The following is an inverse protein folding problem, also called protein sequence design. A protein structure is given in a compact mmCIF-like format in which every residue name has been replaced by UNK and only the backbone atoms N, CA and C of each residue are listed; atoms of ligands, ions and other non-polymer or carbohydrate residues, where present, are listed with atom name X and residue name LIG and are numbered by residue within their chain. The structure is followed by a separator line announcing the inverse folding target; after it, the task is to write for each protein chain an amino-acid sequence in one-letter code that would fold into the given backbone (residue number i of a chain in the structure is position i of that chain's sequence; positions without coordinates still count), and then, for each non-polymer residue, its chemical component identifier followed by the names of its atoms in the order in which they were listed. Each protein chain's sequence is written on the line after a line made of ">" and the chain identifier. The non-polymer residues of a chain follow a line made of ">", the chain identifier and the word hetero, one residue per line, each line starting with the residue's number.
data_IF_810952104897
#
_entry.id   IF_810952104897
#
_cell.length_a   1.000
_cell.length_b   1.000
_cell.length_c   1.000
_cell.angle_alpha   90.00
_cell.angle_beta   90.00
_cell.angle_gamma   90.00
#
_symmetry.space_group_name_H-M   'P 1'
#
loop_
_entity.id
_entity.type
_entity.pdbx_description
1 polymer ?
#
# COMPACT_ATOMS: atom_id res chain seq x y z
N UNK A 1 -7.13 21.17 8.77
CA UNK A 1 -7.83 19.74 9.00
C UNK A 1 -8.39 19.38 7.93
N UNK A 2 -7.81 18.44 6.97
CA UNK A 2 -8.21 18.01 5.61
C UNK A 2 -9.27 17.21 6.17
N UNK A 3 -10.22 16.96 5.04
CA UNK A 3 -11.30 16.07 5.09
C UNK A 3 -10.88 14.61 5.50
N UNK A 4 -9.43 14.42 4.84
CA UNK A 4 -8.74 12.74 5.53
C UNK A 4 -8.11 12.55 6.69
N UNK A 5 -8.04 13.50 7.52
CA UNK A 5 -7.61 13.61 8.53
C UNK A 5 -8.29 12.39 9.63
N UNK A 6 -10.00 12.72 9.42
CA UNK A 6 -10.67 11.77 10.16
C UNK A 6 -11.42 10.27 9.55
N UNK A 7 -10.88 10.34 7.96
CA UNK A 7 -10.68 9.18 7.38
C UNK A 7 -9.48 8.15 8.24
N UNK A 8 -8.09 8.54 8.25
CA UNK A 8 -6.85 8.42 8.75
C UNK A 8 -7.16 8.30 9.95
N UNK A 9 -7.55 8.95 10.71
CA UNK A 9 -8.11 8.45 12.40
C UNK A 9 -8.64 7.43 12.75
N UNK A 10 -9.60 7.17 11.75
CA UNK A 10 -10.84 6.01 11.70
C UNK A 10 -9.68 4.76 11.36
N UNK A 11 -9.07 4.88 10.58
CA UNK A 11 -8.63 3.65 10.16
C UNK A 11 -7.02 3.43 11.36
N UNK A 12 -6.73 4.41 11.88
CA UNK A 12 -5.59 4.18 13.18
C UNK A 12 -6.52 3.44 14.04
N UNK A 13 -7.30 3.95 14.23
CA UNK A 13 -8.29 3.43 15.25
C UNK A 13 -8.94 1.97 15.07
N UNK A 14 -8.68 1.25 14.45
CA UNK A 14 -9.46 0.26 13.53
C UNK A 14 -10.70 0.39 13.64
N UNK A 15 -11.59 1.48 13.50
CA UNK A 15 -12.94 1.38 13.56
C UNK A 15 -13.64 1.50 11.94
N UNK A 16 -14.37 0.26 11.63
CA UNK A 16 -14.80 0.83 10.04
C UNK A 16 -15.42 1.16 10.15
N UNK A 17 -17.26 1.30 11.39
CA UNK A 17 -17.99 2.73 11.26
C UNK A 17 -17.60 4.11 10.63
N UNK A 18 -16.97 4.30 11.91
CA UNK A 18 -16.15 5.70 11.91
C UNK A 18 -15.79 5.89 10.31
N UNK A 19 -14.96 4.95 9.60
CA UNK A 19 -14.59 4.73 8.40
C UNK A 19 -15.75 5.09 7.06
N UNK A 20 -16.58 4.30 7.43
CA UNK A 20 -17.33 4.22 6.48
C UNK A 20 -18.36 5.67 6.66
N UNK A 21 -18.37 5.95 7.29
CA UNK A 21 -19.48 7.07 7.45
C UNK A 21 -18.64 8.08 6.88
N UNK A 22 -17.22 8.29 7.95
CA UNK A 22 -16.42 9.92 7.17
C UNK A 22 -16.12 9.67 5.55
N UNK A 23 -15.72 8.92 5.18
CA UNK A 23 -15.27 8.11 3.81
C UNK A 23 -16.60 8.83 2.33
N UNK A 24 -17.90 7.75 2.76
CA UNK A 24 -18.30 7.03 2.15
C UNK A 24 -19.21 8.48 1.51
N UNK A 25 -19.97 9.35 2.28
CA UNK A 25 -20.77 10.49 1.94
C UNK A 25 -19.71 11.69 1.23
N UNK A 26 -18.43 11.19 1.04
CA UNK A 26 -17.78 12.50 0.37
C UNK A 26 -16.33 11.77 -0.49
N UNK A 27 -15.89 11.21 -0.33
CA UNK A 27 -15.31 10.01 -1.75
C UNK A 27 -16.05 8.48 -1.76
N UNK A 28 -16.72 8.59 -2.59
CA UNK A 28 -17.41 7.40 -3.20
C UNK A 28 -16.05 6.17 -3.33
N UNK A 29 -17.04 4.94 -3.64
CA UNK A 29 -15.79 3.98 -4.51
C UNK A 29 -15.40 4.52 -5.36
N UNK A 30 -14.28 4.05 -5.70
CA UNK A 30 -12.68 4.41 -6.94
C UNK A 30 -12.55 5.63 -7.10
N UNK A 31 -12.63 6.32 -6.18
CA UNK A 31 -12.19 7.59 -5.85
C UNK A 31 -11.09 7.43 -5.43
N UNK A 32 -10.01 8.06 -5.47
CA UNK A 32 -8.89 8.37 -5.04
C UNK A 32 -9.08 8.85 -3.74
N UNK A 33 -8.38 8.29 -2.47
CA UNK A 33 -7.84 9.20 -0.95
C UNK A 33 -6.41 8.76 -0.57
N UNK A 34 -6.45 10.18 -0.54
CA UNK A 34 -4.44 10.76 -0.20
C UNK A 34 -4.65 11.19 1.14
N UNK A 35 -3.46 10.46 1.80
CA UNK A 35 -2.82 10.47 2.88
C UNK A 35 -2.07 11.18 2.93
N UNK A 36 -1.64 12.36 3.65
CA UNK A 36 -0.21 12.93 3.33
C UNK A 36 0.51 12.97 5.37
N UNK A 37 1.22 12.94 5.43
CA UNK A 37 1.77 13.09 6.83
C UNK A 37 1.45 12.11 8.25
N UNK A 38 0.79 10.90 7.50
CA UNK A 38 -0.08 10.39 8.49
C UNK A 38 0.59 8.97 9.03
N UNK A 39 0.98 8.83 10.23
CA UNK A 39 1.12 7.80 10.98
C UNK A 39 0.42 6.32 11.34
N UNK A 40 0.34 5.30 10.00
CA UNK A 40 -0.14 4.39 9.82
C UNK A 40 0.50 2.58 10.43
N UNK A 41 1.48 3.13 11.38
CA UNK A 41 2.15 2.19 11.70
C UNK A 41 1.65 1.16 12.91
N UNK A 42 1.42 -0.45 12.20
CA UNK A 42 1.16 -1.40 12.87
C UNK A 42 -0.41 -1.38 12.29
N UNK A 43 -1.02 -0.58 11.80
CA UNK A 43 -2.37 -0.75 11.65
C UNK A 43 -2.55 -2.11 10.72
N UNK A 44 -3.68 -2.50 10.74
CA UNK A 44 -4.39 -3.82 10.20
C UNK A 44 -5.39 -3.27 9.21
N UNK A 45 -5.16 -3.51 7.63
CA UNK A 45 -6.12 -2.88 6.65
C UNK A 45 -7.32 -4.11 6.36
N UNK A 46 -7.15 -5.15 6.42
CA UNK A 46 -8.12 -6.28 6.46
C UNK A 46 -9.53 -6.25 5.96
N UNK A 47 -10.09 -5.06 7.30
CA UNK A 47 -11.39 -4.43 7.38
C UNK A 47 -11.59 -3.23 6.83
N UNK A 48 -10.90 -2.59 5.64
CA UNK A 48 -10.53 -1.66 5.40
C UNK A 48 -10.30 -1.47 3.74
N UNK A 49 -12.07 -1.20 3.12
CA UNK A 49 -11.48 -1.33 1.51
C UNK A 49 -11.11 -0.38 0.67
N UNK A 50 -10.09 -0.61 0.16
CA UNK A 50 -8.94 0.41 0.10
C UNK A 50 -9.12 0.12 -1.70
N UNK A 51 -9.44 1.38 -2.21
CA UNK A 51 -9.85 1.35 -3.86
C UNK A 51 -8.23 2.04 -4.42
N UNK A 52 -7.92 3.30 -4.55
CA UNK A 52 -7.24 3.78 -4.73
C UNK A 52 -6.46 4.93 -3.80
N UNK A 53 -6.00 4.17 -2.86
CA UNK A 53 -5.16 5.20 -2.09
C UNK A 53 -3.60 5.54 -2.53
N UNK A 54 -3.54 6.62 -1.70
CA UNK A 54 -2.04 7.34 -1.41
C UNK A 54 -1.66 7.45 -0.96
N UNK A 55 -0.70 7.03 -0.51
CA UNK A 55 0.13 7.61 1.30
C UNK A 55 1.40 8.23 0.16
N UNK A 56 1.81 9.91 0.97
CA UNK A 56 2.41 10.60 0.86
C UNK A 56 3.43 10.81 2.19
N UNK A 57 4.72 10.59 2.01
CA UNK A 57 5.18 11.31 3.55
C UNK A 57 4.47 10.20 4.56
N UNK A 58 4.18 9.21 4.29
CA UNK A 58 3.38 8.21 5.58
C UNK A 58 4.41 6.91 6.37
N UNK A 59 4.00 7.21 7.85
CA UNK A 59 4.48 5.56 8.43
C UNK A 59 3.15 4.97 7.84
N UNK A 60 4.59 3.56 7.45
CA UNK A 60 2.77 2.29 7.76
C UNK A 60 3.80 1.11 7.78
N UNK A 61 5.01 1.16 8.86
CA UNK A 61 5.31 0.71 9.39
C UNK A 61 5.57 -0.58 9.87
N UNK A 62 5.17 -1.96 10.18
CA UNK A 62 4.63 -3.13 10.45
C UNK A 62 3.10 -3.45 10.04
N UNK A 63 2.87 -2.45 9.24
CA UNK A 63 1.23 -2.52 8.54
C UNK A 63 0.82 -4.05 8.15
N UNK A 64 0.16 -4.12 7.91
CA UNK A 64 -0.65 -5.32 7.39
C UNK A 64 -1.98 -5.32 6.55
N UNK A 65 -2.44 -6.42 5.44
CA UNK A 65 -3.31 -6.40 4.77
C UNK A 65 -3.65 -5.36 3.58
N UNK A 66 -2.39 -4.57 3.19
CA UNK A 66 -2.55 -3.82 2.19
C UNK A 66 -2.92 -4.20 0.96
N UNK A 67 -3.55 -3.97 0.69
CA UNK A 67 -4.46 -4.54 -0.74
C UNK A 67 -5.46 -3.45 -1.28
N UNK A 68 -5.47 -3.75 -2.72
CA UNK A 68 -5.97 -2.85 -3.66
C UNK A 68 -5.14 -2.48 -5.20
N UNK A 69 -5.73 -1.93 -6.57
CA UNK A 69 -5.15 -1.63 -7.49
C UNK A 69 -5.70 -0.67 -7.92
N UNK A 70 -4.51 0.33 -8.32
CA UNK A 70 -3.11 0.55 -7.54
C UNK A 70 -3.17 0.92 -6.62
N UNK A 71 -2.18 0.74 -5.79
CA UNK A 71 -2.04 1.51 -4.26
C UNK A 71 -0.59 2.51 -4.45
N UNK A 72 -0.46 3.62 -4.46
CA UNK A 72 0.18 4.35 -4.59
C UNK A 72 1.29 4.69 -2.90
N UNK A 73 2.52 4.80 -3.49
CA UNK A 73 3.52 5.16 -1.85
C UNK A 73 4.01 6.40 -2.65
N UNK A 74 4.65 7.39 -1.78
CA UNK A 74 5.42 8.39 -1.89
C UNK A 74 5.97 8.49 -0.87
N UNK A 75 7.24 8.61 -1.05
CA UNK A 75 8.25 9.09 -0.06
C UNK A 75 8.36 8.19 1.70
N UNK A 76 7.30 7.65 1.90
CA UNK A 76 7.07 6.42 2.88
C UNK A 76 7.85 5.89 3.42
N UNK A 77 7.63 5.25 4.49
CA UNK A 77 8.27 4.24 5.43
C UNK A 77 7.12 2.81 5.65
N UNK A 78 8.00 1.84 5.24
CA UNK A 78 7.06 0.73 4.80
C UNK A 78 7.45 -0.15 5.15
N UNK A 79 8.63 -0.37 6.11
CA UNK A 79 9.43 -1.48 6.48
C UNK A 79 8.90 -2.59 7.21
N UNK A 80 8.82 -3.84 7.34
CA UNK A 80 8.52 -4.58 8.35
C UNK A 80 6.77 -5.19 7.89
N UNK A 81 6.28 -4.58 6.49
CA UNK A 81 5.06 -4.83 6.13
C UNK A 81 4.60 -6.45 5.93
N UNK A 82 3.36 -6.64 6.27
CA UNK A 82 3.06 -8.17 5.86
C UNK A 82 2.19 -7.98 4.66
N UNK A 83 2.71 -8.43 3.77
CA UNK A 83 2.32 -8.98 2.02
C UNK A 83 1.70 -10.20 1.96
N UNK A 84 2.00 -11.06 3.02
CA UNK A 84 1.46 -12.10 2.99
C UNK A 84 0.25 -12.54 2.30
N UNK A 85 -0.03 -13.36 1.28
CA UNK A 85 -1.44 -13.51 0.45
C UNK A 85 -1.65 -11.85 0.00
N UNK A 86 -1.33 -10.68 0.24
CA UNK A 86 -1.59 -9.84 -0.92
C UNK A 86 -1.79 -10.16 -2.44
N UNK A 87 -2.45 -9.60 -2.93
CA UNK A 87 -2.25 -9.45 -4.10
C UNK A 87 -3.16 -8.00 -4.98
N UNK A 88 -1.74 -6.96 -4.98
CA UNK A 88 -1.67 -5.90 -5.28
C UNK A 88 -1.21 -5.79 -6.98
N UNK A 89 -1.33 -4.33 -7.24
CA UNK A 89 -1.15 -3.18 -7.90
C UNK A 89 0.23 -2.18 -7.03
N UNK A 90 1.36 -1.76 -7.18
CA UNK A 90 1.98 -0.78 -6.45
C UNK A 90 2.53 0.16 -6.92
N UNK A 91 2.12 1.08 -7.16
CA UNK A 91 3.41 2.11 -7.74
C UNK A 91 3.90 3.04 -6.50
N UNK A 92 5.61 2.94 -6.18
CA UNK A 92 6.43 3.04 -4.98
C UNK A 92 7.24 3.87 -5.89
N UNK A 93 7.55 5.11 -5.25
CA UNK A 93 8.43 6.07 -5.20
C UNK A 93 9.24 6.74 -3.80
N UNK A 94 10.51 6.11 -3.85
CA UNK A 94 11.31 6.88 -2.85
C UNK A 94 10.78 6.38 -1.22
N UNK A 95 10.36 5.27 -1.53
CA UNK A 95 9.83 4.08 -0.38
C UNK A 95 11.23 3.67 0.77
N UNK A 96 10.80 3.16 1.72
CA UNK A 96 11.78 2.18 2.88
C UNK A 96 10.74 0.62 3.06
N UNK A 97 11.41 -0.22 2.08
CA UNK A 97 10.22 -1.66 2.10
C UNK A 97 10.97 -2.37 2.71
N UNK A 98 12.51 -2.38 3.76
CA UNK A 98 12.93 -3.11 3.97
C UNK A 98 12.31 -3.99 5.49
N UNK A 99 12.29 -5.10 5.17
CA UNK A 99 11.86 -6.29 6.19
C UNK A 99 10.58 -6.64 5.77
N UNK A 100 10.18 -6.19 4.33
CA UNK A 100 8.45 -6.37 3.89
C UNK A 100 8.60 -8.41 3.99
N UNK A 101 7.57 -8.73 4.74
CA UNK A 101 7.00 -9.82 4.07
C UNK A 101 5.90 -10.70 3.37
N UNK A 102 6.60 -11.55 2.89
CA UNK A 102 5.74 -12.40 1.92
C UNK A 102 5.70 -13.66 1.72
N UNK A 103 4.73 -14.51 0.50
CA UNK A 103 4.95 -15.88 0.46
C UNK A 103 4.26 -16.02 -1.11
N UNK A 104 4.37 -17.14 -1.01
CA UNK A 104 4.39 -18.21 -2.36
C UNK A 104 3.10 -17.51 -3.36
N UNK A 105 1.69 -16.77 -2.07
CA UNK A 105 0.50 -16.36 -2.69
C UNK A 105 0.56 -14.46 -3.12
N UNK A 106 1.86 -14.21 -2.43
CA UNK A 106 2.28 -12.80 -2.54
C UNK A 106 2.22 -12.17 -4.08
N UNK A 107 1.09 -11.78 -5.11
CA UNK A 107 1.22 -11.10 -5.93
C UNK A 107 1.83 -9.69 -6.53
N UNK A 108 2.68 -8.92 -7.16
CA UNK A 108 2.77 -7.76 -7.19
C UNK A 108 2.62 -7.48 -8.92
N UNK A 109 2.50 -8.42 -9.44
CA UNK A 109 2.08 -8.61 -10.93
C UNK A 109 0.59 -9.34 -11.34
N UNK A 110 -0.31 -8.81 -12.67
CA UNK A 110 -1.45 -9.63 -12.49
C UNK A 110 -1.26 -9.42 -14.11
N UNK A 111 -2.17 -10.53 -14.64
CA UNK A 111 -1.71 -11.00 -16.29
C UNK A 111 -0.55 -11.65 -16.79
N UNK A 112 -0.45 -11.59 -18.08
CA UNK A 112 0.58 -12.23 -18.52
C UNK A 112 1.07 -11.83 -19.99
N UNK A 113 2.10 -12.01 -20.29
CA UNK A 113 2.97 -11.08 -21.56
C UNK A 113 3.00 -10.04 -21.42
N UNK A 114 3.32 -9.28 -22.37
CA UNK A 114 3.11 -7.99 -22.54
C UNK A 114 2.43 -6.86 -22.41
N UNK A 115 1.30 -7.43 -22.32
CA UNK A 115 0.21 -6.49 -21.31
C UNK A 115 -0.31 -6.88 -19.48
N UNK A 116 0.68 -7.64 -18.95
CA UNK A 116 0.43 -7.77 -17.67
C UNK A 116 0.91 -6.40 -17.05
N UNK A 117 0.12 -6.60 -16.30
CA UNK A 117 -0.08 -5.52 -14.94
C UNK A 117 0.88 -5.19 -13.74
N UNK A 118 1.50 -4.52 -13.73
CA UNK A 118 3.17 -5.08 -12.72
C UNK A 118 3.17 -3.21 -12.24
N UNK A 119 3.42 -3.94 -10.57
CA UNK A 119 4.08 -3.10 -9.56
C UNK A 119 5.32 -2.63 -10.45
N UNK A 120 5.43 -1.28 -9.76
CA UNK A 120 6.66 -0.40 -10.03
C UNK A 120 7.02 0.23 -8.75
N UNK A 121 8.51 0.05 -8.51
CA UNK A 121 9.54 0.37 -7.27
C UNK A 121 10.60 1.39 -7.98
N UNK A 122 10.38 2.56 -7.81
CA UNK A 122 11.34 3.84 -8.21
C UNK A 122 12.28 4.29 -7.03
N UNK A 123 13.71 4.17 -6.65
CA UNK A 123 14.39 4.97 -5.65
C UNK A 123 13.74 4.35 -4.80
N UNK A 124 13.37 2.74 -4.26
CA UNK A 124 13.40 2.20 -3.00
C UNK A 124 14.01 1.79 -2.35
N UNK A 125 14.52 1.46 -1.42
CA UNK A 125 15.32 0.50 -0.39
C UNK A 125 14.20 -0.42 -0.06
N UNK A 126 15.23 -1.83 -1.01
CA UNK A 126 14.50 -3.01 -0.71
C UNK A 126 15.70 -3.49 -0.12
N UNK A 127 15.34 -5.58 0.71
CA UNK A 127 16.54 -6.01 0.64
C UNK A 127 17.21 -7.45 -0.67
N UNK A 128 17.77 -7.56 -0.49
CA UNK A 128 18.52 -8.14 -1.92
C UNK A 128 17.41 -9.61 -1.85
N UNK A 129 17.03 -9.78 -0.72
CA UNK A 129 16.08 -11.04 -1.05
C UNK A 129 14.91 -10.29 -1.33
N UNK A 130 13.65 -9.06 -0.99
CA UNK A 130 12.78 -9.25 -1.52
C UNK A 130 13.07 -8.35 -3.00
N UNK A 131 14.01 -8.16 -3.29
CA UNK A 131 14.50 -7.18 -4.56
C UNK A 131 14.42 -8.74 -6.02
N UNK A 132 15.00 -9.98 -5.10
CA UNK A 132 15.05 -10.80 -5.77
C UNK A 132 13.76 -11.80 -6.22
N UNK A 133 12.69 -11.26 -5.14
CA UNK A 133 10.89 -12.23 -5.09
C UNK A 133 10.35 -10.79 -6.32
N UNK A 134 10.92 -9.80 -6.11
CA UNK A 134 9.80 -8.57 -6.66
C UNK A 134 10.15 -9.18 -8.70
N UNK A 135 11.23 -9.47 -8.88
CA UNK A 135 12.33 -9.63 -10.50
C UNK A 135 11.86 -10.60 -10.51
N UNK A 136 11.64 -11.56 -10.16
CA UNK A 136 10.72 -13.41 -10.70
C UNK A 136 9.59 -13.21 -10.78
N UNK A 137 8.56 -12.29 -10.35
CA UNK A 137 7.71 -12.00 -10.90
C UNK A 137 7.38 -10.80 -11.82
N UNK A 138 8.66 -10.09 -12.13
CA UNK A 138 8.60 -9.14 -13.06
C UNK A 138 8.06 -8.05 -12.76
N UNK A 139 8.21 -7.38 -11.63
CA UNK A 139 7.66 -6.11 -11.32
C UNK A 139 8.98 -5.27 -11.31
N UNK A 140 8.32 -4.22 -12.04
CA UNK A 140 9.86 -2.69 -12.53
C UNK A 140 10.45 -2.27 -11.63
N UNK A 141 11.88 -2.34 -11.16
CA UNK A 141 12.54 -1.81 -10.20
C UNK A 141 13.48 -0.87 -10.95
N UNK A 142 13.59 0.28 -10.33
CA UNK A 142 14.79 1.24 -10.82
C UNK A 142 15.08 1.90 -9.35
N UNK A 143 16.35 1.36 -9.01
CA UNK A 143 17.01 2.01 -7.63
C UNK A 143 18.01 2.88 -7.90
#
# INVERSE_FOLDING_TARGET
>A
MRFTDKIAAAIRANDLPAYQRERYPAIPDGEIVQFVDENFSGVDFDQFVMGFFVFENCNLDGAKHIYGQPIYFINSLVRDVDFRGVKAIIEAEGCDFRGMKYDEETQFVYGGGELAARSRFMNCRLDDKAQKFLMRQGVDISL
#
